data_IF_492626054745
#
_entry.id   IF_492626054745
#
_cell.length_a   1.000
_cell.length_b   1.000
_cell.length_c   1.000
_cell.angle_alpha   90.00
_cell.angle_beta   90.00
_cell.angle_gamma   90.00
#
_symmetry.space_group_name_H-M   'P 1'
#
loop_
_entity.id
_entity.type
_entity.pdbx_description
1 polymer ?
#
# COMPACT_ATOMS: atom_id res chain seq x y z
N UNK A 1 -44.20 -45.50 2.76
CA UNK A 1 -44.16 -45.01 1.05
C UNK A 1 -43.46 -43.29 0.90
N UNK A 2 -44.55 -42.20 0.87
CA UNK A 2 -44.47 -41.23 0.61
C UNK A 2 -42.97 -40.25 1.61
N UNK A 3 -43.33 -40.53 2.39
CA UNK A 3 -42.68 -39.93 3.46
C UNK A 3 -41.06 -40.48 3.55
N UNK A 4 -40.84 -41.43 3.38
CA UNK A 4 -39.77 -42.16 3.11
C UNK A 4 -38.66 -41.65 1.96
N UNK A 5 -39.74 -41.09 1.00
CA UNK A 5 -39.23 -40.65 -0.20
C UNK A 5 -38.83 -38.72 -0.33
N UNK A 6 -39.34 -38.69 0.68
CA UNK A 6 -39.52 -36.95 0.89
C UNK A 6 -38.17 -36.77 2.02
N UNK A 7 -37.87 -37.97 2.76
CA UNK A 7 -36.24 -37.70 3.72
C UNK A 7 -35.21 -38.02 2.74
N UNK A 8 -34.94 -39.26 1.96
CA UNK A 8 -34.35 -39.48 1.52
C UNK A 8 -33.87 -38.44 0.44
N UNK A 9 -34.81 -38.04 -0.47
CA UNK A 9 -34.75 -36.62 -1.43
C UNK A 9 -33.94 -35.35 -0.54
N UNK A 10 -34.49 -35.08 0.93
CA UNK A 10 -33.79 -34.19 1.42
C UNK A 10 -32.33 -34.33 1.87
N UNK A 11 -32.22 -35.60 2.52
CA UNK A 11 -30.47 -35.93 2.89
C UNK A 11 -29.85 -35.66 1.40
N UNK A 12 -30.42 -36.02 0.47
CA UNK A 12 -29.34 -36.09 -0.84
C UNK A 12 -29.52 -34.54 -1.31
N UNK A 13 -30.06 -33.59 -1.19
CA UNK A 13 -29.94 -32.33 -1.18
C UNK A 13 -28.89 -31.39 0.06
N UNK A 14 -29.06 -31.93 0.72
CA UNK A 14 -27.92 -31.61 2.15
C UNK A 14 -26.89 -31.84 1.51
N UNK A 15 -26.32 -33.39 1.28
CA UNK A 15 -25.33 -33.58 0.71
C UNK A 15 -24.84 -32.75 -0.73
N UNK A 16 -25.43 -32.62 -1.54
CA UNK A 16 -25.42 -32.03 -2.60
C UNK A 16 -24.92 -30.23 -2.71
N UNK A 17 -25.55 -29.88 -1.54
CA UNK A 17 -25.21 -28.28 -0.76
C UNK A 17 -23.92 -28.55 -0.31
N UNK A 18 -23.53 -29.56 0.47
CA UNK A 18 -22.18 -29.66 1.50
C UNK A 18 -21.21 -29.92 0.65
N UNK A 19 -21.63 -30.49 -0.45
CA UNK A 19 -20.27 -31.34 -1.55
C UNK A 19 -20.31 -29.94 -2.62
N UNK A 20 -21.29 -29.19 -2.58
CA UNK A 20 -21.02 -27.51 -3.56
C UNK A 20 -20.78 -26.71 -2.67
N UNK A 21 -20.55 -26.82 -1.22
CA UNK A 21 -19.77 -25.33 -0.28
C UNK A 21 -18.30 -25.98 -0.45
N UNK A 22 -18.33 -27.26 -0.47
CA UNK A 22 -16.66 -28.01 -0.37
C UNK A 22 -16.28 -28.11 -1.47
N UNK A 23 -16.44 -27.96 -2.67
CA UNK A 23 -16.08 -27.75 -4.45
C UNK A 23 -15.75 -26.14 -4.01
N UNK A 24 -16.79 -25.30 -4.15
CA UNK A 24 -16.56 -23.79 -4.01
C UNK A 24 -15.31 -23.51 -2.70
N UNK A 25 -15.27 -24.57 -1.63
CA UNK A 25 -14.27 -23.40 -0.56
C UNK A 25 -13.20 -24.80 -1.61
N UNK A 26 -12.85 -25.42 -2.22
CA UNK A 26 -11.63 -26.01 -2.57
C UNK A 26 -11.41 -25.47 -3.76
N UNK A 27 -11.93 -24.70 -4.64
CA UNK A 27 -11.63 -23.89 -5.66
C UNK A 27 -11.11 -22.19 -5.27
N UNK A 28 -11.76 -21.72 -3.82
CA UNK A 28 -11.05 -20.84 -2.74
C UNK A 28 -10.44 -21.06 -2.27
N UNK A 29 -9.66 -21.97 -2.37
CA UNK A 29 -8.18 -23.00 -2.00
C UNK A 29 -7.68 -22.84 -2.73
N UNK A 30 -7.56 -22.87 -3.92
CA UNK A 30 -7.44 -23.27 -5.46
C UNK A 30 -6.85 -21.82 -6.33
N UNK A 31 -7.42 -20.80 -5.43
CA UNK A 31 -6.98 -18.84 -6.15
C UNK A 31 -4.83 -18.61 -5.46
N UNK A 32 -4.86 -18.21 -6.56
CA UNK A 32 -2.87 -18.36 -6.41
C UNK A 32 -2.77 -17.31 -5.54
N UNK A 33 -2.00 -16.80 -4.90
CA UNK A 33 -1.52 -15.91 -4.04
C UNK A 33 -1.41 -14.97 -4.48
N UNK A 34 -1.00 -15.05 -5.97
CA UNK A 34 -0.88 -13.81 -6.76
C UNK A 34 -1.72 -13.20 -7.70
N UNK A 35 -3.08 -13.98 -7.84
CA UNK A 35 -4.32 -13.31 -8.13
C UNK A 35 -5.13 -12.75 -7.28
N UNK A 36 -5.10 -13.31 -6.03
CA UNK A 36 -5.81 -12.22 -5.10
C UNK A 36 -4.53 -10.92 -4.93
N UNK A 37 -3.67 -11.00 -4.77
CA UNK A 37 -2.39 -9.99 -4.82
C UNK A 37 -3.39 -8.87 -6.34
N UNK A 38 -3.44 -9.50 -7.58
CA UNK A 38 -3.80 -8.66 -8.26
C UNK A 38 -5.04 -8.01 -8.49
N UNK A 39 -6.43 -9.16 -7.87
CA UNK A 39 -7.46 -8.26 -6.81
C UNK A 39 -7.16 -7.63 -6.35
N UNK A 40 -6.63 -7.11 -5.34
CA UNK A 40 -6.22 -6.45 -4.10
C UNK A 40 -5.67 -4.96 -4.68
N UNK A 41 -4.56 -5.03 -5.72
CA UNK A 41 -3.93 -3.95 -6.69
C UNK A 41 -5.01 -3.14 -7.28
N UNK A 42 -5.86 -3.86 -7.59
CA UNK A 42 -7.18 -3.39 -8.81
C UNK A 42 -8.54 -2.85 -8.16
N UNK A 43 -8.44 -3.35 -6.89
CA UNK A 43 -9.26 -2.71 -5.88
C UNK A 43 -8.76 -1.28 -5.28
N UNK A 44 -7.12 -1.19 -5.14
CA UNK A 44 -6.68 -0.34 -4.56
C UNK A 44 -6.51 1.52 -5.65
N UNK A 45 -7.67 2.42 -5.01
CA UNK A 45 -7.93 3.37 -5.46
C UNK A 45 -6.71 4.02 -6.61
N UNK A 46 -5.04 3.73 -6.58
CA UNK A 46 -4.30 4.79 -6.53
C UNK A 46 -3.72 4.06 -8.04
N UNK A 47 -4.55 3.41 -9.05
CA UNK A 47 -3.82 3.00 -10.16
C UNK A 47 -3.53 4.16 -10.81
N UNK A 48 -1.94 4.45 -11.12
CA UNK A 48 -1.92 4.87 -12.17
C UNK A 48 -1.66 6.67 -11.99
N UNK A 49 -2.35 6.85 -10.43
CA UNK A 49 -2.57 8.02 -10.02
C UNK A 49 -1.40 9.67 -9.48
N UNK A 50 -0.03 8.62 -8.89
CA UNK A 50 1.48 9.28 -8.51
C UNK A 50 2.59 8.93 -9.27
N UNK A 51 3.12 10.04 -9.57
CA UNK A 51 4.13 10.15 -10.35
C UNK A 51 4.92 9.16 -10.02
N UNK A 52 5.90 8.73 -11.15
CA UNK A 52 6.87 7.82 -10.45
C UNK A 52 8.13 8.82 -10.06
N UNK A 53 8.24 8.16 -8.83
CA UNK A 53 10.23 8.15 -8.24
C UNK A 53 10.36 7.39 -7.63
N UNK A 54 12.15 7.49 -7.14
CA UNK A 54 12.56 6.68 -6.62
C UNK A 54 13.76 7.05 -5.16
N UNK A 55 14.10 6.63 -4.28
CA UNK A 55 15.01 6.44 -3.50
C UNK A 55 15.74 8.15 -3.85
N UNK A 56 15.95 8.68 -3.11
CA UNK A 56 16.88 10.13 -3.39
C UNK A 56 16.08 11.15 -3.89
N UNK A 57 14.63 10.79 -4.51
CA UNK A 57 14.24 12.16 -4.47
C UNK A 57 13.32 13.14 -3.32
N UNK A 58 13.13 14.07 -3.56
CA UNK A 58 12.27 14.78 -2.77
C UNK A 58 10.88 15.00 -3.21
N UNK A 59 10.22 14.43 -2.55
CA UNK A 59 8.45 14.57 -2.89
C UNK A 59 7.44 15.35 -1.29
N UNK A 60 6.48 15.69 -2.01
CA UNK A 60 5.51 16.15 -0.97
C UNK A 60 4.24 15.46 -1.06
N UNK A 61 4.11 14.86 -0.69
CA UNK A 61 2.69 13.75 0.02
C UNK A 61 1.64 14.49 0.64
N UNK A 62 0.75 14.70 0.30
CA UNK A 62 -0.44 15.41 0.50
C UNK A 62 -1.28 14.15 1.09
N UNK A 63 -1.65 14.62 2.30
CA UNK A 63 -2.18 13.51 3.40
C UNK A 63 -3.80 14.13 3.91
N UNK A 64 -5.00 13.47 3.49
CA UNK A 64 -5.77 13.70 4.88
C UNK A 64 -5.87 13.66 5.94
N UNK A 65 -6.16 14.14 6.99
CA UNK A 65 -6.25 13.69 8.17
C UNK A 65 -7.44 14.03 8.57
N UNK A 66 -8.26 13.09 9.19
CA UNK A 66 -9.60 13.18 9.38
C UNK A 66 -9.68 13.47 11.05
N UNK A 67 -10.46 14.13 11.40
CA UNK A 67 -10.21 15.00 13.45
C UNK A 67 -11.90 14.91 13.44
N UNK A 68 -12.56 13.91 13.28
CA UNK A 68 -13.72 13.89 13.47
C UNK A 68 -15.18 13.98 12.38
N UNK A 69 -15.37 14.86 12.01
CA UNK A 69 -16.31 15.86 10.94
C UNK A 69 -15.51 16.26 9.79
N UNK A 70 -14.39 16.76 10.16
CA UNK A 70 -13.32 17.66 9.80
C UNK A 70 -12.26 17.00 9.11
N UNK A 71 -12.02 17.48 7.39
CA UNK A 71 -10.96 16.48 7.12
C UNK A 71 -10.34 18.29 6.34
N UNK A 72 -8.77 17.73 6.73
CA UNK A 72 -8.25 18.94 5.95
C UNK A 72 -6.93 17.57 5.28
N UNK A 73 -6.47 18.77 4.40
CA UNK A 73 -5.41 18.01 3.71
C UNK A 73 -3.58 18.58 4.13
N UNK A 74 -3.12 17.74 4.80
CA UNK A 74 -1.48 18.54 5.10
C UNK A 74 -0.40 17.81 4.55
N UNK A 75 0.22 18.67 3.74
CA UNK A 75 1.67 18.75 3.18
C UNK A 75 2.46 18.32 4.05
N UNK A 76 3.31 16.56 3.26
CA UNK A 76 4.49 16.28 4.29
C UNK A 76 5.08 15.89 3.21
N UNK A 77 6.14 17.28 2.74
CA UNK A 77 7.48 17.33 2.24
C UNK A 77 8.91 16.40 2.59
N UNK A 78 9.87 15.72 1.96
CA UNK A 78 11.07 15.25 2.80
C UNK A 78 11.42 14.37 1.57
N UNK A 79 12.82 13.92 1.58
CA UNK A 79 13.53 12.76 0.70
C UNK A 79 13.09 11.31 1.17
N UNK A 80 13.12 10.58 -0.05
CA UNK A 80 12.55 9.28 -0.03
C UNK A 80 13.24 8.53 0.41
N UNK A 81 14.02 7.91 1.69
CA UNK A 81 15.07 7.45 1.92
C UNK A 81 15.02 5.64 2.01
N UNK A 82 13.97 4.80 1.47
CA UNK A 82 13.61 3.79 1.56
C UNK A 82 12.08 3.87 0.33
N UNK A 83 12.00 2.62 -0.46
CA UNK A 83 10.57 1.97 -0.80
C UNK A 83 11.10 0.29 -0.51
N UNK A 84 9.84 -0.36 -0.15
CA UNK A 84 9.66 -1.57 0.53
C UNK A 84 8.70 -2.21 0.08
N UNK A 85 8.80 -3.28 -0.20
CA UNK A 85 7.96 -4.22 -0.66
C UNK A 85 7.41 -4.39 -1.80
N UNK A 86 6.56 -5.26 -2.24
CA UNK A 86 6.14 -5.13 -3.89
C UNK A 86 4.65 -5.25 -3.77
N UNK A 87 4.17 -5.09 -4.79
CA UNK A 87 2.09 -5.64 -4.96
C UNK A 87 1.44 -4.67 -3.58
N UNK A 88 0.20 -5.42 -3.19
CA UNK A 88 -0.78 -4.42 -2.58
C UNK A 88 0.19 -3.69 -1.37
N UNK A 89 1.34 -4.21 -1.14
CA UNK A 89 2.11 -4.24 0.34
C UNK A 89 3.38 -2.95 0.30
N UNK A 90 3.21 -2.28 -1.14
CA UNK A 90 4.43 -1.14 -1.48
C UNK A 90 4.36 -0.16 -0.45
N UNK A 91 5.65 0.20 -0.20
CA UNK A 91 5.66 1.29 0.96
C UNK A 91 6.97 2.20 0.84
N UNK A 92 6.81 3.71 0.83
CA UNK A 92 7.73 4.05 0.78
C UNK A 92 8.32 4.72 2.15
N UNK A 93 9.14 5.21 2.67
CA UNK A 93 9.60 5.91 3.48
C UNK A 93 9.97 7.84 3.10
N UNK A 94 9.66 8.86 3.99
CA UNK A 94 9.99 9.94 3.36
C UNK A 94 10.46 10.67 4.85
N UNK A 95 11.61 11.00 5.14
CA UNK A 95 12.49 12.13 5.39
C UNK A 95 12.68 13.12 5.38
N UNK A 96 12.21 13.96 6.55
CA UNK A 96 12.23 15.58 6.36
C UNK A 96 12.87 16.18 7.87
N UNK A 97 13.60 17.60 8.12
CA UNK A 97 14.21 17.82 9.37
C UNK A 97 13.30 19.12 9.42
N UNK A 98 12.75 18.99 10.70
CA UNK A 98 11.32 20.12 10.69
C UNK A 98 11.68 20.40 12.04
N UNK A 99 11.73 22.07 12.22
CA UNK A 99 12.35 22.61 13.69
C UNK A 99 13.49 21.85 13.91
N UNK A 100 14.27 21.83 13.78
CA UNK A 100 15.36 20.69 13.99
C UNK A 100 14.93 19.65 14.87
N UNK A 101 14.30 19.24 14.37
CA UNK A 101 14.19 17.52 14.40
C UNK A 101 13.97 16.73 13.62
N UNK A 102 14.50 15.59 13.45
CA UNK A 102 14.37 14.77 12.03
C UNK A 102 13.44 13.76 12.70
N UNK A 103 12.51 13.50 11.26
CA UNK A 103 10.98 13.16 11.20
C UNK A 103 10.82 12.57 10.11
N UNK A 104 10.22 10.94 10.33
CA UNK A 104 10.53 10.14 9.30
C UNK A 104 9.20 9.42 9.35
N UNK A 105 8.27 9.40 8.15
CA UNK A 105 6.50 9.39 7.95
C UNK A 105 7.24 8.11 6.84
N UNK A 106 6.23 7.09 7.41
CA UNK A 106 6.07 5.62 6.36
C UNK A 106 4.69 5.70 5.96
N UNK A 107 4.64 5.20 4.04
CA UNK A 107 3.56 5.91 3.63
C UNK A 107 2.94 4.54 2.84
N UNK A 108 1.99 4.16 2.55
CA UNK A 108 1.42 2.59 1.68
C UNK A 108 1.19 3.30 0.82
N UNK A 109 1.75 2.82 -0.58
CA UNK A 109 1.83 3.99 -2.00
C UNK A 109 0.19 3.82 -2.06
N UNK A 110 -0.91 2.30 -1.75
CA UNK A 110 -2.11 2.36 -2.42
C UNK A 110 -3.02 2.71 -1.02
N UNK A 111 -2.24 3.54 -0.20
CA UNK A 111 -3.25 4.16 1.35
C UNK A 111 -4.46 4.94 0.50
N UNK A 112 -5.49 5.09 0.73
CA UNK A 112 -6.60 5.68 0.83
C UNK A 112 -6.34 7.23 0.99
N UNK A 113 -5.64 7.50 2.10
CA UNK A 113 -5.30 8.67 3.00
C UNK A 113 -4.49 9.39 2.86
N UNK A 114 -3.80 8.90 1.14
CA UNK A 114 -2.77 10.06 0.70
C UNK A 114 -3.58 10.36 -1.01
N UNK A 115 -3.84 11.69 -0.53
CA UNK A 115 -5.06 12.23 -1.88
C UNK A 115 -3.95 12.85 -3.11
N UNK A 116 -2.41 13.30 -2.55
CA UNK A 116 -1.89 13.44 -4.26
C UNK A 116 -0.15 13.36 -3.68
N UNK A 117 0.61 13.03 -4.67
CA UNK A 117 1.69 12.58 -4.20
C UNK A 117 2.79 13.90 -5.73
N UNK A 118 3.32 14.74 -5.28
CA UNK A 118 4.03 15.72 -5.91
C UNK A 118 5.68 15.60 -6.19
N UNK A 119 6.40 15.19 -7.32
CA UNK A 119 7.82 15.30 -7.53
C UNK A 119 8.29 16.85 -7.41
N UNK A 120 9.04 16.85 -6.05
CA UNK A 120 9.93 18.54 -6.32
C UNK A 120 10.92 18.54 -6.52
N UNK A 121 11.64 17.50 -6.23
CA UNK A 121 13.03 17.66 -6.85
C UNK A 121 14.08 16.05 -7.09
N UNK A 122 14.82 15.66 -7.98
CA UNK A 122 15.11 14.53 -8.57
C UNK A 122 16.54 14.38 -7.45
N UNK A 123 16.59 13.17 -7.18
CA UNK A 123 17.87 13.54 -5.69
C UNK A 123 18.60 12.73 -6.81
N UNK A 124 20.37 12.47 -6.41
CA UNK A 124 20.91 11.84 -7.15
C UNK A 124 21.64 10.51 -5.96
N UNK A 125 20.54 9.19 -5.47
CA UNK A 125 20.68 8.16 -4.97
C UNK A 125 21.52 7.28 -5.16
N UNK A 126 22.67 6.72 -4.47
CA UNK A 126 23.77 5.59 -5.25
C UNK A 126 23.18 4.68 -4.54
N UNK A 127 22.45 4.41 -3.50
CA UNK A 127 21.84 3.29 -2.31
C UNK A 127 20.69 3.15 -2.32
N UNK A 128 20.19 2.22 -2.64
CA UNK A 128 18.86 1.96 -2.92
C UNK A 128 17.59 1.76 -1.37
N UNK A 129 18.95 2.44 -0.27
CA UNK A 129 18.18 2.78 1.21
C UNK A 129 19.09 3.79 1.83
N UNK A 130 18.83 4.92 2.07
CA UNK A 130 19.85 5.66 2.44
C UNK A 130 19.52 6.02 4.07
N UNK A 131 19.65 4.92 4.78
CA UNK A 131 19.40 5.04 6.13
C UNK A 131 20.98 5.74 6.71
N UNK A 132 22.04 6.14 6.26
CA UNK A 132 22.84 6.63 6.20
C UNK A 132 22.70 8.11 6.82
N UNK A 133 21.51 8.83 5.91
CA UNK A 133 21.15 9.79 6.38
C UNK A 133 20.50 10.27 7.73
N UNK A 134 20.00 9.04 8.50
CA UNK A 134 19.85 9.34 9.53
C UNK A 134 20.60 9.86 10.96
N UNK A 135 22.28 9.56 10.52
CA UNK A 135 23.54 9.98 11.25
C UNK A 135 23.86 11.40 10.89
N UNK A 136 23.22 11.91 9.96
CA UNK A 136 23.80 12.97 8.56
C UNK A 136 22.38 14.25 9.55
N UNK A 137 23.40 15.45 9.43
CA UNK A 137 22.73 16.49 9.89
C UNK A 137 23.30 17.94 8.95
N UNK A 138 22.62 18.86 8.82
CA UNK A 138 22.91 20.18 8.10
C UNK A 138 23.45 19.87 6.45
N UNK A 139 24.15 20.43 5.53
CA UNK A 139 24.22 20.19 3.92
C UNK A 139 24.55 18.78 3.90
N UNK A 140 25.16 18.29 5.12
CA UNK A 140 25.23 16.79 4.99
C UNK A 140 24.39 15.63 4.47
N UNK A 141 23.38 16.47 4.71
CA UNK A 141 21.81 15.56 5.48
C UNK A 141 21.21 15.93 3.85
N UNK A 142 21.69 16.88 3.02
CA UNK A 142 20.73 16.90 2.06
C UNK A 142 21.67 15.97 0.80
N UNK A 143 20.77 15.68 -0.19
CA UNK A 143 20.83 15.08 -1.45
C UNK A 143 21.62 16.04 -2.76
N UNK A 144 22.71 15.20 -3.32
CA UNK A 144 22.82 16.61 -4.28
C UNK A 144 21.48 16.40 -5.45
N UNK A 145 21.52 17.60 -6.54
CA UNK A 145 20.47 16.90 -7.67
C UNK A 145 21.19 16.36 -8.71
N UNK A 146 20.14 15.41 -9.25
CA UNK A 146 20.31 14.95 -10.43
C UNK A 146 20.10 15.96 -11.73
N UNK A 147 21.20 16.27 -12.01
CA UNK A 147 21.62 17.12 -13.35
C UNK A 147 21.54 16.12 -14.75
#
# INVERSE_FOLDING_TARGET
MSEEIQKENNEVIEEKETKAEAKTFEKKKKISIEELEKELLAKQNNNGKFPEFNVGDTIKVNVKIIEGDKQRIQAYEGTVIAIKHGGPRKTFTVRRISYGVAMERVFPYHSPVIDSIELVRKGKARRAKLYYLRDRYGKSAVLTEKI
#
